data_IF_278686503621
#
_entry.id   IF_278686503621
#
_cell.length_a   1.000
_cell.length_b   1.000
_cell.length_c   1.000
_cell.angle_alpha   90.00
_cell.angle_beta   90.00
_cell.angle_gamma   90.00
#
_symmetry.space_group_name_H-M   'P 1'
#
loop_
_entity.id
_entity.type
_entity.pdbx_description
1 polymer ?
#
# COMPACT_ATOMS: atom_id res chain seq x y z
N UNK A 1 -25.57 9.30 18.89
CA UNK A 1 -24.99 8.11 18.57
C UNK A 1 -23.27 8.33 17.74
N UNK A 2 -22.62 7.19 19.19
CA UNK A 2 -20.92 7.56 19.06
C UNK A 2 -20.15 7.18 17.79
N UNK A 3 -19.95 7.76 16.91
CA UNK A 3 -19.16 6.99 15.41
C UNK A 3 -17.98 6.30 16.29
N UNK A 4 -18.08 5.44 17.07
CA UNK A 4 -16.23 4.81 17.49
C UNK A 4 -16.20 3.55 16.31
N UNK A 5 -15.64 3.93 15.29
CA UNK A 5 -15.11 3.28 14.24
C UNK A 5 -13.53 3.86 14.15
N UNK A 6 -12.63 2.68 13.99
CA UNK A 6 -11.20 2.94 13.17
C UNK A 6 -10.43 3.64 13.66
N UNK A 7 -9.19 3.38 14.87
CA UNK A 7 -8.07 3.98 15.26
C UNK A 7 -6.95 3.09 14.83
N UNK A 8 -6.76 1.75 14.22
CA UNK A 8 -5.64 1.00 14.22
C UNK A 8 -5.38 1.49 12.35
N UNK A 9 -6.65 2.38 12.07
CA UNK A 9 -5.91 2.77 10.67
C UNK A 9 -4.39 3.50 10.08
N UNK A 10 -4.54 4.42 11.20
CA UNK A 10 -3.72 5.85 11.22
C UNK A 10 -2.22 5.07 11.78
N UNK A 11 -1.95 3.77 12.90
CA UNK A 11 -0.68 3.26 12.76
C UNK A 11 0.44 2.94 12.38
N UNK A 12 -0.50 2.21 11.32
CA UNK A 12 0.32 1.37 9.84
C UNK A 12 1.17 2.67 9.27
N UNK A 13 0.68 3.45 8.84
CA UNK A 13 1.27 4.94 7.98
C UNK A 13 2.59 5.54 8.61
N UNK A 14 1.60 5.40 10.13
CA UNK A 14 2.66 6.70 11.27
C UNK A 14 3.50 6.31 12.04
N UNK A 15 3.98 5.03 11.70
CA UNK A 15 5.18 4.24 12.10
C UNK A 15 5.94 3.91 10.68
N UNK A 16 5.35 4.52 9.56
CA UNK A 16 6.54 3.96 7.98
C UNK A 16 6.98 5.53 8.00
N UNK A 17 8.50 5.12 7.17
CA UNK A 17 9.31 5.90 6.67
C UNK A 17 8.41 7.16 6.03
N UNK A 18 9.14 8.21 5.94
CA UNK A 18 8.45 9.09 4.85
C UNK A 18 8.38 8.47 3.74
N UNK A 19 9.67 8.20 3.14
CA UNK A 19 9.54 7.29 1.32
C UNK A 19 8.38 6.31 1.27
N UNK A 20 7.99 5.47 2.38
CA UNK A 20 6.99 4.41 2.64
C UNK A 20 6.06 5.11 2.58
N UNK A 21 5.27 5.94 2.71
CA UNK A 21 4.07 6.42 3.36
C UNK A 21 3.91 7.47 1.95
N UNK A 22 4.59 7.77 1.17
CA UNK A 22 4.67 8.85 0.61
C UNK A 22 4.43 8.34 -1.43
N UNK A 23 4.92 6.32 -1.25
CA UNK A 23 4.96 5.65 -1.82
C UNK A 23 3.76 4.97 -2.08
N UNK A 24 3.23 4.43 -0.72
CA UNK A 24 1.93 3.96 -0.43
C UNK A 24 0.75 4.80 -1.07
N UNK A 25 0.94 5.80 -0.61
CA UNK A 25 -0.43 7.00 -1.24
C UNK A 25 -0.44 6.91 -3.02
N UNK A 26 0.96 7.13 -3.02
CA UNK A 26 0.95 6.88 -4.76
C UNK A 26 0.23 5.77 -5.58
N UNK A 27 0.64 4.40 -5.04
CA UNK A 27 0.05 2.95 -5.40
C UNK A 27 -1.08 3.04 -4.80
N UNK A 28 -1.69 3.63 -3.67
CA UNK A 28 -3.15 3.57 -3.15
C UNK A 28 -3.94 4.24 -4.36
N UNK A 29 -3.64 5.52 -5.00
CA UNK A 29 -4.34 6.58 -6.22
C UNK A 29 -4.09 5.77 -7.42
N UNK A 30 -3.19 4.70 -7.37
CA UNK A 30 -2.95 4.26 -9.38
C UNK A 30 -4.22 2.94 -8.98
N UNK A 31 -4.13 1.92 -7.75
CA UNK A 31 -4.82 0.93 -7.55
C UNK A 31 -6.05 0.86 -7.53
N UNK A 32 -6.43 1.98 -6.64
CA UNK A 32 -7.86 1.95 -6.37
C UNK A 32 -7.80 1.29 -4.80
N UNK A 33 -6.79 1.74 -3.87
CA UNK A 33 -6.30 0.71 -2.58
C UNK A 33 -6.36 1.81 -2.14
N UNK A 34 -6.31 1.39 -0.32
CA UNK A 34 -6.19 2.56 0.17
C UNK A 34 -4.64 2.79 1.00
N UNK A 35 -4.24 3.51 1.43
CA UNK A 35 -2.50 3.47 1.79
C UNK A 35 -2.09 3.04 2.39
N UNK A 36 -3.26 2.57 3.55
CA UNK A 36 -3.01 1.28 4.31
C UNK A 36 -2.36 -0.42 3.60
N UNK A 37 -3.50 -0.64 2.75
CA UNK A 37 -3.15 -1.60 2.00
C UNK A 37 -2.43 -1.49 0.95
N UNK A 38 -2.12 -0.59 0.43
CA UNK A 38 -0.89 -0.45 -0.48
C UNK A 38 0.72 -0.45 -0.04
N UNK A 39 0.68 -0.08 1.69
CA UNK A 39 1.66 0.10 2.79
C UNK A 39 2.17 -1.27 2.75
N UNK A 40 1.36 -2.10 3.23
CA UNK A 40 0.66 -3.32 3.37
C UNK A 40 2.21 -4.82 2.95
N UNK A 41 1.17 -3.75 1.32
CA UNK A 41 1.95 -4.67 0.37
C UNK A 41 3.08 -4.77 -0.19
N UNK A 42 3.06 -3.41 -0.01
CA UNK A 42 4.59 -2.87 -0.04
C UNK A 42 5.71 -3.89 0.89
N UNK A 43 5.17 -3.68 2.14
CA UNK A 43 6.25 -4.62 2.67
C UNK A 43 6.26 -6.23 2.78
N UNK A 44 5.00 -6.68 2.29
CA UNK A 44 4.96 -7.83 2.16
C UNK A 44 5.57 -8.52 0.68
N UNK A 45 5.70 -7.54 0.03
CA UNK A 45 6.69 -8.18 -0.92
C UNK A 45 7.85 -7.52 -1.08
N UNK A 46 8.43 -6.61 0.20
CA UNK A 46 10.05 -6.88 0.46
C UNK A 46 10.39 -8.14 1.09
N UNK A 47 9.14 -8.72 1.75
CA UNK A 47 9.48 -9.77 2.79
C UNK A 47 9.86 -10.85 2.11
N UNK A 48 8.52 -11.18 0.90
CA UNK A 48 8.73 -12.01 0.12
C UNK A 48 9.46 -11.96 -1.58
N UNK A 49 10.51 -11.77 -1.42
CA UNK A 49 11.64 -11.33 -2.96
C UNK A 49 11.32 -11.99 -4.39
N UNK A 50 9.88 -12.90 -3.88
CA UNK A 50 9.79 -14.06 -4.82
C UNK A 50 8.86 -13.74 -6.27
N UNK A 51 7.39 -12.75 -5.67
CA UNK A 51 6.16 -12.47 -6.84
C UNK A 51 6.86 -11.16 -7.41
N UNK A 52 7.46 -11.68 -8.29
CA UNK A 52 6.62 -10.73 -10.07
C UNK A 52 6.09 -9.98 -9.77
N UNK A 53 5.95 -8.64 -9.99
CA UNK A 53 5.11 -8.09 -10.29
C UNK A 53 4.49 -8.18 -11.08
N UNK A 54 3.09 -8.56 -11.19
CA UNK A 54 1.95 -8.84 -12.23
C UNK A 54 1.67 -7.14 -12.67
N UNK A 55 2.26 -6.61 -13.80
CA UNK A 55 1.76 -5.32 -14.56
C UNK A 55 2.22 -4.70 -15.27
N UNK A 56 3.44 -5.86 -15.86
CA UNK A 56 4.34 -4.82 -17.11
C UNK A 56 3.99 -5.70 -18.56
N UNK A 57 3.04 -6.72 -18.20
CA UNK A 57 2.67 -7.82 -19.79
C UNK A 57 1.75 -7.47 -20.46
N UNK A 58 1.38 -6.13 -20.66
CA UNK A 58 0.77 -6.36 -22.25
C UNK A 58 0.59 -4.98 -22.27
N UNK A 59 1.25 -4.62 -23.52
CA UNK A 59 0.79 -4.07 -24.34
C UNK A 59 1.79 -4.35 -25.18
N UNK A 60 1.10 -5.20 -26.53
CA UNK A 60 1.78 -5.78 -27.64
C UNK A 60 1.35 -4.44 -28.61
N UNK A 61 1.99 -4.25 -29.33
CA UNK A 61 1.93 -3.19 -30.33
C UNK A 61 2.54 -3.50 -31.88
#
# INVERSE_FOLDING_TARGET
>A
MARKKSRPALSAIATASRSEASEAVYFARKCGLTPEEALRIMREAQITPALKSPDSAKRKH
#
